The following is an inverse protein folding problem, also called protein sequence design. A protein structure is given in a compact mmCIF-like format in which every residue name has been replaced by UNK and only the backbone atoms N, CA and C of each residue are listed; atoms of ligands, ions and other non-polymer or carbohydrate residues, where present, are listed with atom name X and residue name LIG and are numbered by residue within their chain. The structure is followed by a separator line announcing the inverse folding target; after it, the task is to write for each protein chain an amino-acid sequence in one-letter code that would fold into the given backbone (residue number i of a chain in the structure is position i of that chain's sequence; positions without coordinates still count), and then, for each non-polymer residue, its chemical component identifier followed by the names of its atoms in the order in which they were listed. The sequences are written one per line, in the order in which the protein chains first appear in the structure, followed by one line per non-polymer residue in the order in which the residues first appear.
data_IF_805267186506
#
_entry.id   IF_805267186506
#
_cell.length_a   1.000
_cell.length_b   1.000
_cell.length_c   1.000
_cell.angle_alpha   90.00
_cell.angle_beta   90.00
_cell.angle_gamma   90.00
#
_symmetry.space_group_name_H-M   'P 1'
#
loop_
_entity.id
_entity.type
_entity.pdbx_description
1 polymer ?
#
# COMPACT_ATOMS: atom_id res chain seq x y z
N UNK A 1 39.01 -9.97 -8.52
CA UNK A 1 36.72 -9.48 -8.07
C UNK A 1 36.52 -8.53 -8.24
N UNK A 2 35.12 -7.86 -8.50
CA UNK A 2 34.64 -6.78 -8.04
C UNK A 2 34.07 -7.16 -6.76
N UNK A 3 34.78 -5.97 -5.87
CA UNK A 3 33.70 -6.17 -4.17
C UNK A 3 32.72 -5.91 -4.23
N UNK A 4 32.07 -6.87 -3.78
CA UNK A 4 30.30 -7.00 -3.61
C UNK A 4 30.16 -6.42 -2.32
N UNK A 5 28.82 -5.92 -2.03
CA UNK A 5 28.40 -5.38 -0.63
C UNK A 5 27.43 -5.93 -0.81
N UNK A 6 27.03 -6.28 0.76
CA UNK A 6 25.54 -6.97 1.01
C UNK A 6 24.92 -6.00 0.67
N UNK A 7 23.66 -6.52 0.14
CA UNK A 7 23.29 -5.34 -0.72
C UNK A 7 20.97 -5.81 -0.25
N UNK A 8 20.41 -4.98 0.09
CA UNK A 8 18.90 -5.64 0.64
C UNK A 8 17.95 -4.35 -0.43
N UNK A 9 17.04 -4.48 -0.18
CA UNK A 9 15.99 -3.70 -0.63
C UNK A 9 14.79 -3.51 -0.13
N UNK A 10 14.29 -2.27 0.08
CA UNK A 10 13.03 -2.03 0.66
C UNK A 10 12.08 -2.68 -0.60
N UNK A 11 11.15 -3.03 -1.06
CA UNK A 11 10.58 -3.39 -2.32
C UNK A 11 9.38 -2.34 -2.38
N UNK A 12 8.72 -1.62 -1.68
CA UNK A 12 7.44 -0.85 -1.57
C UNK A 12 7.30 -0.23 -0.18
N UNK A 13 6.39 0.80 -0.07
CA UNK A 13 5.77 1.57 1.04
C UNK A 13 4.67 2.02 0.97
N UNK A 14 3.83 1.39 0.11
CA UNK A 14 2.80 1.93 -0.15
C UNK A 14 1.29 2.14 0.85
N UNK A 15 1.87 1.43 1.49
CA UNK A 15 0.70 1.49 2.87
C UNK A 15 1.62 1.89 4.13
N UNK A 16 2.55 2.52 3.83
CA UNK A 16 3.18 3.08 5.51
C UNK A 16 2.45 3.79 5.99
N UNK A 17 1.69 4.06 7.52
CA UNK A 17 1.00 4.76 8.37
C UNK A 17 1.41 6.09 8.17
N UNK A 18 2.74 6.40 7.96
CA UNK A 18 3.37 7.90 8.12
C UNK A 18 3.11 8.35 6.68
N UNK A 19 3.41 8.10 5.46
CA UNK A 19 3.08 7.71 4.13
C UNK A 19 1.58 8.30 3.87
N UNK A 20 0.94 7.58 4.31
CA UNK A 20 -0.81 7.53 4.03
C UNK A 20 -0.72 9.22 4.61
N UNK A 21 -0.72 9.53 6.09
CA UNK A 21 -0.99 10.42 6.83
C UNK A 21 -0.26 11.57 6.31
N UNK A 22 1.17 11.76 5.76
CA UNK A 22 1.99 12.62 4.58
C UNK A 22 0.46 12.78 3.77
N UNK A 23 0.17 11.85 2.58
CA UNK A 23 -0.23 12.49 1.80
C UNK A 23 -1.95 13.01 2.25
N UNK A 24 -2.44 12.85 3.08
CA UNK A 24 -3.61 13.16 3.98
C UNK A 24 -3.28 14.68 4.10
N UNK A 25 -2.13 15.03 4.61
CA UNK A 25 -2.33 16.43 5.38
C UNK A 25 -1.66 17.48 3.95
N UNK A 26 -1.21 16.89 2.90
CA UNK A 26 -1.22 17.77 1.92
C UNK A 26 -2.13 17.48 0.91
N UNK A 27 -3.23 16.71 1.15
CA UNK A 27 -4.57 17.02 0.64
C UNK A 27 -5.11 17.87 1.33
N UNK A 28 -5.28 18.48 2.70
CA UNK A 28 -5.83 18.98 3.85
C UNK A 28 -5.31 20.86 3.77
N UNK A 29 -3.53 20.54 3.29
CA UNK A 29 -2.68 21.93 2.73
C UNK A 29 -3.75 22.66 1.48
N UNK A 30 -3.78 21.75 0.69
CA UNK A 30 -4.07 21.84 -0.54
C UNK A 30 -6.04 22.42 -0.93
N UNK A 31 -6.21 22.20 0.15
CA UNK A 31 -7.89 22.00 0.48
C UNK A 31 -8.25 23.46 0.93
N UNK A 32 -7.08 23.87 1.86
CA UNK A 32 -7.14 25.27 2.18
C UNK A 32 -7.19 26.21 0.70
N UNK A 33 -6.87 25.84 -0.23
CA UNK A 33 -6.57 27.21 -1.51
C UNK A 33 -7.87 27.35 -1.91
N UNK A 34 -9.39 26.35 -1.52
CA UNK A 34 -10.48 26.54 -2.50
C UNK A 34 -10.98 27.17 -1.31
N UNK A 35 -12.01 27.90 -1.93
CA UNK A 35 -13.29 28.74 -1.32
C UNK A 35 -13.40 27.84 -0.06
N UNK A 36 -13.89 28.55 1.14
CA UNK A 36 -14.72 27.81 2.47
C UNK A 36 -15.94 27.26 1.97
N UNK A 37 -16.65 28.00 0.83
CA UNK A 37 -17.71 27.71 0.61
C UNK A 37 -18.37 26.24 -0.44
N UNK A 38 -16.63 25.68 -1.08
CA UNK A 38 -17.16 25.09 -2.04
C UNK A 38 -16.25 23.62 -1.63
N UNK A 39 -15.71 23.61 -0.64
CA UNK A 39 -14.54 22.93 0.00
C UNK A 39 -15.37 21.31 -0.02
N UNK A 40 -16.44 21.45 0.68
CA UNK A 40 -17.04 20.16 0.83
C UNK A 40 -17.54 19.32 -0.28
N UNK A 41 -17.69 20.21 -1.56
CA UNK A 41 -18.21 19.32 -2.86
C UNK A 41 -16.71 19.28 -3.71
N UNK A 42 -15.73 19.60 -3.00
CA UNK A 42 -14.41 19.05 -3.81
C UNK A 42 -14.28 17.39 -4.13
N UNK A 43 -13.58 17.34 -5.47
CA UNK A 43 -13.96 15.52 -5.78
C UNK A 43 -12.21 15.81 -5.90
N UNK A 44 -11.64 14.49 -5.63
CA UNK A 44 -10.16 14.32 -5.65
C UNK A 44 -10.23 13.40 -6.32
N UNK A 45 -8.92 13.57 -7.25
CA UNK A 45 -8.30 12.97 -8.31
C UNK A 45 -7.19 12.60 -8.32
N UNK A 46 -6.91 11.22 -7.67
CA UNK A 46 -5.36 10.86 -7.58
C UNK A 46 -5.03 9.80 -8.88
N UNK A 47 -4.05 10.85 -9.54
CA UNK A 47 -3.54 10.65 -10.65
C UNK A 47 -2.25 10.10 -11.02
N UNK A 48 -2.29 8.79 -10.89
CA UNK A 48 -0.72 7.80 -11.00
C UNK A 48 -0.73 8.18 -12.41
N UNK A 49 1.14 7.83 -12.59
CA UNK A 49 1.39 7.77 -14.03
C UNK A 49 1.23 6.83 -14.46
N UNK A 50 0.85 6.35 -15.59
CA UNK A 50 0.30 5.15 -16.58
C UNK A 50 1.48 4.35 -17.17
N UNK A 51 1.18 3.09 -16.87
CA UNK A 51 2.45 1.69 -17.43
C UNK A 51 1.76 0.73 -18.53
N UNK A 52 2.49 0.88 -19.64
CA UNK A 52 1.72 0.36 -20.49
C UNK A 52 1.31 -1.16 -20.50
N UNK A 53 0.27 -1.44 -20.42
CA UNK A 53 -0.65 -3.07 -19.93
C UNK A 53 -0.61 -4.16 -20.70
N UNK A 54 -0.09 -3.88 -22.15
CA UNK A 54 0.49 -4.79 -23.07
C UNK A 54 1.49 -5.52 -23.01
N UNK A 55 2.55 -4.55 -21.94
CA UNK A 55 3.65 -5.38 -21.62
C UNK A 55 3.87 -6.40 -20.28
N UNK A 56 2.67 -5.82 -19.44
CA UNK A 56 2.49 -6.56 -18.15
C UNK A 56 1.30 -7.08 -17.89
N UNK A 57 0.22 -7.73 -18.66
CA UNK A 57 -0.59 -8.59 -18.71
C UNK A 57 0.32 -10.36 -18.73
N UNK A 58 1.28 -10.41 -17.87
CA UNK A 58 1.97 -10.94 -17.03
C UNK A 58 1.56 -10.52 -15.63
N UNK A 59 0.62 -11.44 -14.64
CA UNK A 59 0.25 -11.26 -13.50
C UNK A 59 1.54 -11.50 -12.14
N UNK A 60 2.14 -10.29 -12.56
CA UNK A 60 3.65 -9.90 -11.63
C UNK A 60 3.90 -8.38 -11.76
N UNK A 61 3.03 -7.51 -12.35
CA UNK A 61 3.58 -5.90 -11.59
C UNK A 61 2.32 -5.50 -10.72
N UNK A 62 2.82 -5.31 -9.42
CA UNK A 62 2.04 -4.82 -8.25
C UNK A 62 1.52 -3.43 -8.66
N UNK A 63 2.14 -2.72 -9.21
CA UNK A 63 2.15 -1.30 -9.58
C UNK A 63 0.74 -0.68 -9.41
N UNK A 64 -0.33 -1.03 -10.21
CA UNK A 64 -1.42 -0.32 -9.90
C UNK A 64 -2.48 -0.84 -8.78
N UNK A 65 -1.91 -2.16 -8.02
CA UNK A 65 -2.42 -2.87 -6.60
C UNK A 65 -2.10 -1.65 -5.91
N UNK A 66 -0.94 -1.74 -6.08
CA UNK A 66 -0.21 -0.76 -4.93
C UNK A 66 -1.09 0.70 -5.03
N UNK A 67 -0.89 1.30 -6.21
CA UNK A 67 -1.70 2.31 -6.31
C UNK A 67 -3.12 2.49 -5.64
N UNK A 68 -4.20 1.53 -5.80
CA UNK A 68 -5.27 1.48 -5.29
C UNK A 68 -5.67 1.20 -4.12
N UNK A 69 -4.18 0.66 -3.61
CA UNK A 69 -4.05 0.11 -1.83
C UNK A 69 -3.49 1.48 -0.91
N UNK A 70 -3.13 2.26 -1.67
CA UNK A 70 -2.41 3.31 -1.13
C UNK A 70 -3.81 4.49 -1.23
N UNK A 71 -4.30 4.45 -2.55
CA UNK A 71 -5.50 5.53 -2.31
C UNK A 71 -6.70 5.01 -1.35
N UNK A 72 -6.95 3.93 -1.29
CA UNK A 72 -7.73 3.19 0.07
C UNK A 72 -7.50 3.29 1.25
N UNK A 73 -6.05 3.30 1.40
CA UNK A 73 -5.67 3.90 2.85
C UNK A 73 -5.78 4.86 3.17
N UNK A 74 -5.27 6.08 2.09
CA UNK A 74 -5.55 7.44 2.45
C UNK A 74 -6.82 7.92 2.63
N UNK A 75 -8.16 7.56 1.91
CA UNK A 75 -9.18 7.41 1.96
C UNK A 75 -9.94 7.02 3.00
N UNK A 76 -9.66 5.83 3.71
CA UNK A 76 -9.54 5.05 4.74
C UNK A 76 -9.43 6.28 6.20
N UNK A 77 -8.31 6.18 6.08
CA UNK A 77 -7.61 7.03 7.01
C UNK A 77 -8.28 8.62 7.28
N UNK A 78 -8.92 8.83 6.31
CA UNK A 78 -9.81 10.48 6.39
C UNK A 78 -11.10 10.54 6.47
N UNK A 79 -11.85 9.32 6.55
CA UNK A 79 -12.86 8.56 7.01
C UNK A 79 -13.85 8.75 5.55
N UNK A 80 -13.09 8.73 4.55
CA UNK A 80 -14.01 8.92 2.75
C UNK A 80 -14.88 10.68 3.29
N UNK A 81 -13.96 11.34 3.74
CA UNK A 81 -14.43 12.41 3.83
C UNK A 81 -15.03 13.73 2.49
N UNK A 82 -14.42 13.10 1.25
CA UNK A 82 -14.69 13.65 0.18
C UNK A 82 -14.89 12.28 -1.26
N UNK A 83 -15.65 12.32 -1.96
CA UNK A 83 -15.66 11.86 -3.59
C UNK A 83 -14.52 11.59 -3.54
N UNK A 84 -13.84 10.39 -4.39
CA UNK A 84 -12.76 10.48 -4.96
C UNK A 84 -12.90 9.17 -6.67
N UNK A 85 -11.82 9.57 -6.85
CA UNK A 85 -11.55 8.63 -8.34
C UNK A 85 -9.90 8.53 -8.42
N UNK A 86 -9.17 7.17 -8.62
CA UNK A 86 -8.21 6.69 -9.01
C UNK A 86 -7.99 6.74 -10.47
N UNK A 87 -7.34 7.78 -11.02
CA UNK A 87 -6.93 7.91 -12.81
C UNK A 87 -5.79 7.97 -12.70
N UNK A 88 -4.91 7.29 -14.31
CA UNK A 88 -4.01 7.35 -14.97
C UNK A 88 -3.63 8.21 -15.36
N UNK A 89 -2.23 9.14 -15.91
CA UNK A 89 -1.74 10.01 -17.12
C UNK A 89 -0.55 9.51 -17.94
N UNK A 90 -0.29 10.27 -18.49
CA UNK A 90 0.51 10.14 -19.76
C UNK A 90 0.65 8.74 -20.46
N UNK A 91 -0.81 8.75 -21.02
CA UNK A 91 -1.03 8.06 -21.81
C UNK A 91 -0.31 8.29 -23.11
N UNK A 92 0.37 7.73 -24.09
CA UNK A 92 1.19 7.82 -24.98
C UNK A 92 1.00 7.00 -26.50
N UNK A 93 0.61 6.70 -27.09
CA UNK A 93 -0.23 6.00 -28.56
C UNK A 93 -0.79 5.19 -28.35
N UNK A 94 -0.85 4.02 -29.30
CA UNK A 94 -1.99 3.24 -29.43
C UNK A 94 -1.78 1.59 -28.58
N UNK A 95 -1.01 1.55 -27.36
CA UNK A 95 -1.12 1.04 -26.77
C UNK A 95 -2.57 0.72 -25.93
N UNK A 96 -2.44 -0.42 -25.38
CA UNK A 96 -3.63 -0.74 -23.88
C UNK A 96 -2.64 0.26 -23.08
N UNK A 97 -3.70 0.79 -22.14
CA UNK A 97 -3.04 1.39 -21.39
C UNK A 97 -4.06 1.50 -19.84
N UNK A 98 -3.57 1.81 -18.44
CA UNK A 98 -4.55 1.82 -17.54
C UNK A 98 -5.67 2.73 -17.77
N UNK A 99 -6.69 2.45 -17.14
CA UNK A 99 -8.00 3.14 -17.31
C UNK A 99 -8.61 3.12 -15.84
N UNK A 100 -9.09 4.86 -15.78
CA UNK A 100 -9.67 5.58 -16.55
C UNK A 100 -8.65 6.83 -16.68
N UNK A 101 -8.51 7.50 -17.79
CA UNK A 101 -7.64 8.72 -17.99
C UNK A 101 -7.79 9.61 -17.13
N UNK A 102 -7.31 10.20 -16.81
CA UNK A 102 -6.97 11.52 -15.27
C UNK A 102 -7.85 12.64 -16.82
N UNK A 103 -7.51 13.15 -17.87
CA UNK A 103 -7.76 14.32 -18.01
C UNK A 103 -9.51 13.71 -18.33
N UNK A 104 -9.90 12.64 -19.17
CA UNK A 104 -11.12 11.85 -19.44
C UNK A 104 -11.74 12.11 -18.31
N UNK A 105 -11.60 12.08 -16.71
CA UNK A 105 -12.37 11.91 -15.89
C UNK A 105 -12.69 12.97 -15.43
N UNK A 106 -11.90 13.89 -15.36
CA UNK A 106 -11.98 15.33 -15.04
C UNK A 106 -13.28 16.21 -15.75
N UNK A 107 -13.18 15.80 -17.51
CA UNK A 107 -13.95 16.32 -18.44
C UNK A 107 -15.11 15.45 -18.26
N UNK A 108 -15.39 14.30 -17.56
CA UNK A 108 -16.68 13.84 -17.41
C UNK A 108 -17.56 14.36 -16.32
N UNK A 109 -16.04 14.94 -15.17
CA UNK A 109 -16.85 15.16 -13.63
C UNK A 109 -17.42 16.59 -14.54
N UNK A 110 -17.10 17.31 -15.00
CA UNK A 110 -17.12 18.31 -15.55
C UNK A 110 -18.89 18.40 -16.04
N UNK A 111 -18.62 17.35 -16.91
CA UNK A 111 -20.36 16.96 -17.75
C UNK A 111 -21.31 16.85 -16.35
N UNK A 112 -21.19 16.22 -15.64
CA UNK A 112 -21.69 15.69 -14.51
C UNK A 112 -22.42 16.72 -13.39
N UNK A 113 -21.25 18.01 -14.27
CA UNK A 113 -21.82 19.52 -13.43
C UNK A 113 -21.08 19.48 -12.02
N UNK A 114 -19.53 18.84 -11.39
CA UNK A 114 -18.91 19.11 -10.86
C UNK A 114 -17.83 20.10 -11.08
N UNK A 115 -17.77 21.24 -10.22
CA UNK A 115 -16.60 22.43 -10.20
C UNK A 115 -15.90 22.64 -9.71
N UNK A 116 -15.25 21.63 -8.98
CA UNK A 116 -14.44 21.72 -7.79
C UNK A 116 -13.33 20.28 -7.69
N UNK A 117 -12.55 20.69 -8.17
CA UNK A 117 -11.40 19.42 -8.67
C UNK A 117 -10.10 19.31 -7.56
N UNK A 118 -9.47 18.69 -6.89
CA UNK A 118 -8.48 18.47 -6.38
C UNK A 118 -7.29 17.24 -6.94
N UNK A 119 -6.83 17.47 -7.39
CA UNK A 119 -5.49 16.78 -8.00
C UNK A 119 -4.36 16.07 -7.29
N UNK A 120 -4.67 14.94 -6.90
CA UNK A 120 -3.63 14.45 -6.18
C UNK A 120 -2.34 13.50 -7.04
N UNK A 121 -1.18 13.75 -7.00
CA UNK A 121 -0.62 12.91 -7.82
C UNK A 121 0.42 12.10 -7.10
N UNK A 122 -0.38 10.48 -6.70
CA UNK A 122 -0.20 9.74 -6.05
C UNK A 122 0.97 8.69 -6.08
N UNK A 123 1.68 8.65 -7.77
CA UNK A 123 2.58 7.61 -7.89
C UNK A 123 3.94 8.41 -7.92
N UNK A 124 4.14 9.71 -7.14
CA UNK A 124 5.51 10.27 -7.19
C UNK A 124 5.92 11.04 -6.10
N UNK A 125 6.68 11.36 -5.41
CA UNK A 125 6.84 11.98 -4.59
C UNK A 125 7.44 13.23 -3.87
N UNK A 126 8.40 13.62 -5.17
CA UNK A 126 8.54 15.18 -5.66
C UNK A 126 7.71 15.59 -6.68
N UNK A 127 7.64 16.85 -6.93
CA UNK A 127 7.56 17.90 -7.81
C UNK A 127 8.28 17.64 -8.98
N UNK A 128 7.70 17.53 -10.15
CA UNK A 128 8.44 17.46 -11.47
C UNK A 128 7.57 18.18 -12.62
N UNK A 129 8.52 17.59 -14.13
CA UNK A 129 7.76 18.11 -14.99
C UNK A 129 6.00 17.44 -15.02
N UNK A 130 6.02 16.21 -14.91
CA UNK A 130 4.77 15.08 -14.62
C UNK A 130 3.87 15.59 -13.81
N UNK A 131 4.03 16.87 -12.96
CA UNK A 131 3.06 17.73 -11.73
C UNK A 131 2.56 18.71 -12.18
N UNK A 132 3.93 19.30 -12.53
CA UNK A 132 4.10 20.95 -12.39
C UNK A 132 3.49 21.66 -13.77
N UNK A 133 3.86 20.76 -14.76
CA UNK A 133 3.35 20.98 -16.35
C UNK A 133 2.38 20.48 -16.55
N UNK A 134 2.04 18.83 -16.22
CA UNK A 134 1.38 17.65 -17.25
C UNK A 134 -0.10 18.35 -16.28
N UNK A 135 -0.05 18.31 -15.13
CA UNK A 135 -1.36 18.49 -14.27
C UNK A 135 -1.85 19.83 -13.90
N UNK A 136 -0.54 20.45 -13.54
CA UNK A 136 -0.89 22.17 -13.44
C UNK A 136 -0.78 23.33 -14.39
N UNK A 137 -0.63 22.73 -15.73
CA UNK A 137 -0.90 23.36 -16.89
C UNK A 137 -1.68 22.82 -17.50
N UNK A 138 -1.05 21.69 -18.25
CA UNK A 138 -1.90 20.89 -19.37
C UNK A 138 -3.39 20.50 -18.84
N UNK A 139 -3.37 19.87 -17.69
CA UNK A 139 -5.01 18.97 -17.44
C UNK A 139 -5.57 20.85 -16.85
N UNK A 140 -4.95 21.20 -16.22
CA UNK A 140 -5.34 22.30 -15.80
C UNK A 140 -6.32 23.26 -16.87
N UNK A 141 -5.82 23.73 -18.19
CA UNK A 141 -5.81 24.21 -18.78
C UNK A 141 -7.80 23.62 -19.65
N UNK A 142 -7.33 22.17 -19.62
CA UNK A 142 -8.59 21.42 -20.41
C UNK A 142 -9.65 21.54 -19.02
N UNK A 143 -9.24 21.58 -17.96
CA UNK A 143 -10.44 21.15 -17.15
C UNK A 143 -11.34 22.69 -16.65
N UNK A 144 -10.35 23.93 -17.04
CA UNK A 144 -11.20 25.17 -16.90
C UNK A 144 -11.78 25.02 -18.26
N UNK A 145 -11.60 24.62 -19.35
CA UNK A 145 -12.39 24.90 -20.48
C UNK A 145 -13.53 24.36 -20.80
N UNK A 146 -13.32 22.97 -20.07
CA UNK A 146 -14.64 22.06 -19.49
C UNK A 146 -15.37 22.06 -18.62
N UNK A 147 -15.55 23.53 -17.80
CA UNK A 147 -15.97 24.62 -16.76
C UNK A 147 -15.86 23.66 -15.79
N UNK A 148 -14.89 23.65 -15.09
CA UNK A 148 -14.46 23.15 -14.04
C UNK A 148 -13.61 24.47 -13.03
N UNK A 149 -14.39 25.03 -12.16
CA UNK A 149 -14.35 26.63 -12.14
C UNK A 149 -13.03 26.73 -10.95
N UNK A 150 -12.85 25.57 -10.03
CA UNK A 150 -11.46 25.54 -8.82
C UNK A 150 -10.71 24.28 -9.10
N UNK A 151 -9.80 24.18 -9.85
CA UNK A 151 -8.74 23.48 -9.69
C UNK A 151 -7.24 23.67 -8.93
N UNK A 152 -7.12 22.00 -8.32
CA UNK A 152 -6.08 22.75 -7.80
C UNK A 152 -4.72 21.37 -7.80
N UNK A 153 -3.59 21.42 -7.56
CA UNK A 153 -2.93 20.09 -8.08
C UNK A 153 -2.31 19.80 -6.30
N UNK A 154 -1.83 19.01 -5.49
CA UNK A 154 -0.99 19.00 -4.29
C UNK A 154 0.04 19.36 -4.70
N UNK A 155 1.04 19.58 -3.92
CA UNK A 155 2.21 19.91 -3.79
C UNK A 155 2.99 18.46 -3.46
N UNK A 156 3.83 18.17 -4.22
CA UNK A 156 4.83 16.44 -3.66
C UNK A 156 4.94 16.51 -2.51
N UNK A 157 5.13 15.09 -1.93
CA UNK A 157 5.74 15.17 -0.66
C UNK A 157 7.27 16.02 -0.64
N UNK A 158 7.84 16.09 -1.18
CA UNK A 158 9.03 16.68 -1.39
C UNK A 158 9.65 16.15 0.36
N UNK A 159 9.99 17.24 0.85
CA UNK A 159 10.30 17.13 2.31
C UNK A 159 9.88 16.88 3.57
N UNK A 160 8.33 16.44 3.27
CA UNK A 160 7.68 16.39 4.41
C UNK A 160 7.68 15.30 5.41
N UNK A 161 8.00 15.84 6.65
CA UNK A 161 8.58 15.12 8.03
C UNK A 161 8.33 13.89 8.10
N UNK A 162 7.05 13.60 7.62
CA UNK A 162 6.36 11.83 8.36
C UNK A 162 6.72 11.44 6.67
N UNK A 163 6.96 11.50 5.54
CA UNK A 163 6.91 10.87 4.51
C UNK A 163 8.90 10.67 4.80
N UNK A 164 9.95 11.32 5.18
CA UNK A 164 10.88 10.99 5.79
C UNK A 164 10.97 9.99 6.70
N UNK A 165 10.56 10.40 7.56
CA UNK A 165 10.30 9.22 8.81
C UNK A 165 9.59 8.00 8.51
N UNK A 166 8.99 7.85 7.18
CA UNK A 166 8.05 6.88 6.67
C UNK A 166 9.06 6.13 5.96
N UNK A 167 10.50 6.63 5.20
CA UNK A 167 11.39 5.98 4.83
C UNK A 167 12.11 5.19 5.66
N UNK A 168 12.24 5.61 6.34
CA UNK A 168 13.37 5.64 7.80
C UNK A 168 12.65 4.54 8.51
N UNK A 169 11.44 4.40 8.29
CA UNK A 169 11.10 3.34 9.29
C UNK A 169 10.58 2.13 8.15
N UNK A 170 10.55 2.22 6.89
CA UNK A 170 10.79 1.30 6.08
C UNK A 170 12.04 0.70 6.02
N UNK A 171 13.62 1.42 6.07
CA UNK A 171 14.45 1.47 6.40
C UNK A 171 15.03 -0.03 7.16
N UNK A 172 13.99 0.65 8.35
CA UNK A 172 14.86 -0.05 9.79
C UNK A 172 14.09 -1.60 9.50
N UNK A 173 12.98 -1.46 9.48
CA UNK A 173 12.01 -2.53 9.45
C UNK A 173 12.34 -3.92 8.36
N UNK A 174 13.08 -3.43 7.44
CA UNK A 174 13.77 -3.90 6.64
C UNK A 174 15.57 -4.48 6.65
N UNK A 175 16.10 -3.73 7.82
CA UNK A 175 16.96 -4.36 8.50
C UNK A 175 17.02 -5.09 9.21
N UNK A 176 15.67 -5.22 10.32
CA UNK A 176 15.42 -5.52 11.42
C UNK A 176 15.13 -6.84 11.00
N UNK A 177 15.39 -7.87 10.77
CA UNK A 177 14.95 -9.23 10.44
C UNK A 177 16.72 -9.77 10.97
N UNK A 178 16.82 -10.52 12.13
CA UNK A 178 17.10 -10.23 13.42
C UNK A 178 18.31 -10.00 13.26
N UNK A 179 18.39 -8.72 13.40
CA UNK A 179 20.06 -8.22 14.01
C UNK A 179 20.10 -6.94 14.73
N UNK A 180 20.78 -7.51 16.10
CA UNK A 180 20.93 -5.95 17.13
C UNK A 180 21.44 -5.13 16.32
N UNK A 181 20.30 -3.70 16.42
CA UNK A 181 20.91 -2.55 15.74
C UNK A 181 22.30 -2.17 16.18
N UNK A 182 22.71 -2.77 17.60
CA UNK A 182 24.18 -2.15 17.85
C UNK A 182 25.26 -2.74 17.43
N UNK A 183 24.98 -3.78 16.64
CA UNK A 183 25.75 -4.54 15.67
C UNK A 183 25.90 -4.01 14.18
N UNK A 184 25.03 -3.40 14.05
CA UNK A 184 24.93 -2.03 13.05
C UNK A 184 26.62 -1.14 13.08
N UNK A 185 26.37 -1.24 14.40
CA UNK A 185 27.58 -0.03 14.78
C UNK A 185 29.18 -0.07 14.25
N UNK A 186 29.24 -1.37 14.15
CA UNK A 186 30.19 -1.78 13.50
C UNK A 186 30.39 -2.32 12.35
N UNK A 187 29.97 -0.92 11.41
CA UNK A 187 29.72 -1.16 9.85
C UNK A 187 31.21 -0.78 8.82
N UNK A 188 31.68 -1.94 8.75
CA UNK A 188 32.89 -1.82 8.10
C UNK A 188 34.04 -2.38 8.08
N UNK A 189 35.05 -3.43 8.76
CA UNK A 189 35.69 -4.33 9.31
C UNK A 189 36.37 -5.46 8.13
N UNK A 190 35.90 -5.60 7.46
CA UNK A 190 36.03 -6.58 5.50
C UNK A 190 35.68 -8.39 6.49
N UNK A 191 35.39 -8.44 7.71
CA UNK A 191 35.15 -9.63 8.51
C UNK A 191 33.98 -10.83 7.50
N UNK A 192 33.91 -11.65 7.12
CA UNK A 192 33.36 -12.65 6.25
C UNK A 192 32.85 -13.47 7.25
N UNK A 193 31.50 -12.94 7.91
CA UNK A 193 30.45 -13.76 8.17
C UNK A 193 29.25 -13.60 7.37
N UNK A 194 28.06 -14.41 7.27
CA UNK A 194 27.87 -14.66 6.39
C UNK A 194 26.12 -14.78 6.22
N UNK A 195 25.53 -13.30 6.48
CA UNK A 195 24.02 -13.06 6.80
C UNK A 195 23.17 -13.87 5.11
N UNK A 196 22.48 -14.44 5.95
CA UNK A 196 21.40 -15.14 5.07
C UNK A 196 20.70 -14.11 4.63
N UNK A 197 21.10 -13.26 3.66
CA UNK A 197 20.50 -12.57 2.55
C UNK A 197 19.32 -13.26 1.76
N UNK A 198 17.97 -13.40 1.83
CA UNK A 198 17.05 -14.21 1.12
C UNK A 198 16.75 -13.45 -0.19
N UNK A 199 17.07 -14.16 -1.13
CA UNK A 199 16.11 -13.74 -2.24
C UNK A 199 14.77 -12.98 -2.14
N UNK A 200 13.96 -12.09 -2.90
CA UNK A 200 13.65 -11.50 -3.14
C UNK A 200 11.67 -12.58 -2.83
N UNK A 201 11.93 -13.50 -3.94
CA UNK A 201 10.93 -14.62 -4.28
C UNK A 201 10.76 -15.18 -2.84
N UNK A 202 11.71 -15.39 -1.78
CA UNK A 202 11.82 -16.48 -0.80
C UNK A 202 11.97 -15.78 0.32
N UNK A 203 11.32 -14.16 0.44
CA UNK A 203 11.49 -13.51 1.71
C UNK A 203 9.91 -13.80 2.44
N UNK A 204 9.58 -13.85 3.33
CA UNK A 204 8.49 -13.83 4.32
C UNK A 204 7.52 -12.93 3.68
N UNK A 205 6.38 -13.46 3.40
CA UNK A 205 5.14 -12.53 2.43
C UNK A 205 3.77 -12.45 4.35
N UNK A 206 3.60 -11.44 5.01
CA UNK A 206 2.95 -11.73 5.96
C UNK A 206 1.54 -11.48 5.25
N UNK A 207 0.56 -12.80 5.28
CA UNK A 207 -0.24 -12.65 5.22
C UNK A 207 -1.30 -11.95 5.50
N UNK A 208 -1.84 -11.35 4.50
CA UNK A 208 -3.15 -10.46 4.29
C UNK A 208 -4.22 -10.43 5.29
N UNK A 209 -4.59 -11.05 6.55
CA UNK A 209 -5.44 -11.46 7.23
C UNK A 209 -5.95 -9.54 7.56
N UNK A 210 -7.51 -8.94 7.20
CA UNK A 210 -7.63 -8.23 7.02
C UNK A 210 -8.20 -7.40 5.54
N UNK A 211 -8.69 -7.71 4.63
CA UNK A 211 -9.03 -7.19 3.53
C UNK A 211 -7.98 -6.81 2.36
N UNK A 212 -7.98 -7.92 1.69
CA UNK A 212 -8.09 -7.68 0.16
C UNK A 212 -8.40 -6.92 -0.59
N UNK A 213 -8.37 -5.62 -0.98
CA UNK A 213 -9.09 -4.88 -1.73
C UNK A 213 -8.66 -4.96 -3.07
N UNK A 214 -9.98 -5.85 -4.11
CA UNK A 214 -9.45 -6.55 -5.30
C UNK A 214 -9.03 -5.01 -5.93
N UNK A 215 -7.85 -5.08 -6.71
CA UNK A 215 -7.81 -4.13 -8.18
C UNK A 215 -8.74 -4.08 -8.70
N UNK A 216 -10.09 -3.14 -9.15
CA UNK A 216 -10.57 -3.29 -10.15
C UNK A 216 -10.39 -3.12 -12.42
N UNK A 217 -8.88 -2.93 -11.71
CA UNK A 217 -8.88 -3.15 -13.25
C UNK A 217 -8.02 -4.38 -13.77
N UNK A 218 -7.16 -4.58 -12.58
CA UNK A 218 -6.29 -5.94 -13.28
C UNK A 218 -6.77 -7.04 -12.34
N UNK A 219 -7.60 -7.07 -11.49
CA UNK A 219 -8.44 -8.58 -10.16
C UNK A 219 -7.58 -8.74 -9.48
N UNK A 220 -6.60 -8.53 -9.59
CA UNK A 220 -5.47 -9.03 -8.86
C UNK A 220 -5.35 -8.18 -7.28
N UNK A 221 -5.38 -9.28 -5.64
CA UNK A 221 -5.33 -9.13 -4.40
C UNK A 221 -4.17 -8.99 -3.89
N UNK A 222 -3.09 -7.88 -4.69
CA UNK A 222 -2.04 -7.89 -4.18
C UNK A 222 -1.90 -6.57 -3.34
N UNK A 223 -2.49 -6.87 -1.88
CA UNK A 223 -2.31 -5.27 -0.96
C UNK A 223 -0.89 -5.22 -0.83
N UNK A 224 -0.55 -3.84 -0.87
CA UNK A 224 0.86 -3.33 -0.05
C UNK A 224 1.16 -4.19 1.52
N UNK A 225 2.24 -4.28 1.80
CA UNK A 225 3.60 -4.44 2.63
C UNK A 225 2.46 -3.95 3.81
N UNK A 226 1.64 -3.84 4.83
CA UNK A 226 1.80 -3.28 6.22
C UNK A 226 2.75 -3.24 7.02
N UNK A 227 3.32 -1.70 6.93
CA UNK A 227 4.80 -0.99 7.84
C UNK A 227 4.43 -1.38 9.17
N UNK A 228 3.51 -1.86 9.79
CA UNK A 228 3.46 -1.54 11.27
C UNK A 228 3.59 -3.08 12.22
N UNK A 229 3.97 -3.46 12.75
CA UNK A 229 4.01 -4.72 13.73
C UNK A 229 2.60 -5.10 13.95
N UNK A 230 1.81 -6.11 14.20
CA UNK A 230 0.86 -5.98 15.00
C UNK A 230 0.84 -5.59 15.96
N UNK A 231 -0.60 -5.33 16.79
CA UNK A 231 -0.55 -4.88 18.26
C UNK A 231 -0.07 -6.57 19.11
N UNK A 232 0.71 -6.47 19.43
CA UNK A 232 0.93 -7.13 20.60
C UNK A 232 -0.37 -7.62 21.49
N UNK A 233 -1.16 -6.81 21.77
CA UNK A 233 -2.53 -7.11 22.63
C UNK A 233 -3.49 -8.07 21.94
N UNK A 234 -2.92 -9.01 20.61
CA UNK A 234 -3.52 -9.74 19.87
C UNK A 234 -2.92 -10.96 19.60
N UNK A 235 -2.53 -11.55 20.98
CA UNK A 235 -2.41 -13.25 20.52
C UNK A 235 -2.86 -13.75 19.62
N UNK A 236 -2.86 -14.89 18.59
CA UNK A 236 -3.51 -15.33 18.31
C UNK A 236 -4.02 -16.75 18.74
N UNK A 237 -5.48 -16.57 18.80
CA UNK A 237 -6.25 -18.13 19.68
C UNK A 237 -5.20 -18.89 19.54
N UNK A 238 -4.75 -20.17 20.44
CA UNK A 238 -4.13 -20.96 20.70
C UNK A 238 -4.53 -22.34 19.92
N UNK A 239 -3.98 -23.30 18.92
CA UNK A 239 -4.86 -23.97 18.45
C UNK A 239 -5.77 -25.29 18.93
N UNK A 240 -6.78 -25.15 18.87
CA UNK A 240 -8.12 -26.02 19.81
C UNK A 240 -7.25 -27.39 19.76
N UNK A 241 -7.02 -28.36 20.53
CA UNK A 241 -6.41 -29.62 20.60
C UNK A 241 -7.48 -30.35 19.36
N UNK A 242 -7.86 -31.21 18.72
CA UNK A 242 -8.70 -31.92 17.81
C UNK A 242 -8.24 -33.41 18.66
N UNK A 243 -8.56 -33.52 19.80
CA UNK A 243 -8.47 -35.30 20.55
C UNK A 243 -9.23 -35.23 21.78
N UNK A 244 -10.45 -34.99 21.34
CA UNK A 244 -11.20 -35.54 22.65
C UNK A 244 -12.97 -35.50 21.71
N UNK A 245 -13.06 -36.72 20.51
CA UNK A 245 -14.49 -36.89 20.32
C UNK A 245 -14.35 -38.50 20.26
N UNK A 246 -14.69 -39.42 20.73
CA UNK A 246 -15.68 -40.67 19.79
C UNK A 246 -14.91 -42.07 20.67
N UNK A 247 -15.40 -43.17 20.90
CA UNK A 247 -16.77 -43.85 21.25
C UNK A 247 -16.56 -45.03 22.20
N UNK A 248 -17.41 -44.70 22.69
CA UNK A 248 -17.44 -46.61 23.90
C UNK A 248 -17.74 -47.08 22.59
N UNK A 249 -17.38 -48.64 22.40
CA UNK A 249 -18.60 -49.70 22.84
C UNK A 249 -18.40 -51.13 24.37
N UNK A 250 -19.03 -51.21 25.14
CA UNK A 250 -19.24 -52.31 25.69
C UNK A 250 -18.79 -53.37 25.93
N UNK A 251 -18.95 -53.41 27.22
CA UNK A 251 -19.20 -54.68 28.48
C UNK A 251 -19.38 -56.01 27.73
N UNK A 252 -18.49 -57.26 28.30
CA UNK A 252 -19.65 -58.31 28.93
C UNK A 252 -18.67 -58.59 30.17
N UNK A 253 -19.72 -59.12 31.17
CA UNK A 253 -18.64 -59.57 32.21
C UNK A 253 -18.26 -60.65 32.45
N UNK A 254 -17.47 -61.54 33.13
CA UNK A 254 -16.85 -62.43 33.28
C UNK A 254 -16.02 -62.40 34.56
N UNK A 255 -17.10 -63.21 35.35
CA UNK A 255 -16.36 -63.57 36.84
C UNK A 255 -15.33 -64.97 37.03
N UNK A 256 -14.32 -64.56 37.95
CA UNK A 256 -13.56 -65.64 38.89
C UNK A 256 -12.48 -65.62 39.73
N UNK A 257 -12.30 -66.17 40.40
CA UNK A 257 -12.56 -66.08 42.01
C UNK A 257 -10.97 -66.61 42.10
N UNK A 258 -10.51 -65.94 43.36
CA UNK A 258 -10.04 -66.52 44.67
C UNK A 258 -8.38 -67.15 44.26
N UNK A 259 -7.67 -66.59 45.82
CA UNK A 259 -6.53 -67.11 46.27
C UNK A 259 -5.02 -67.67 45.53
N UNK A 260 -4.37 -67.01 46.49
CA UNK A 260 -3.07 -67.52 46.75
C UNK A 260 -1.90 -66.70 46.72
N UNK A 261 -1.17 -65.92 47.45
CA UNK A 261 -0.58 -66.70 49.03
C UNK A 261 0.91 -66.76 48.81
N UNK A 262 1.74 -66.26 49.68
CA UNK A 262 3.38 -66.48 50.63
C UNK A 262 4.28 -65.52 50.04
N UNK A 263 4.45 -65.31 50.96
CA UNK A 263 5.55 -65.05 51.70
C UNK A 263 6.22 -63.66 51.24
#
# INVERSE_FOLDING_TARGET
ERASWPTTVVPEYAANPKYVQAVSERVDQALQRFPRTVRSEVVLVFSAHDTVFGARGQRGDPYCCHVHSTVEQVMRHRNRDQPFHTTFQSVMGPSSWLSPSTPDTIETLAERGHRSVLVVPISFVTDHVNTSYDLDISVRARAEAKGIDHFEVTAGLNTHPLFIEALGEATIAQLDLPVDVNQLRFGGDGQSQGYPLRPYHQRPRHGLNGQSSSCSECGSGQGARRWTLPDRSAEPDAPSDPSSTRSDPSVPQGSESVSDGGS
#
